data_IF_447025070567
#
_entry.id   IF_447025070567
#
_cell.length_a   1.000
_cell.length_b   1.000
_cell.length_c   1.000
_cell.angle_alpha   90.00
_cell.angle_beta   90.00
_cell.angle_gamma   90.00
#
_symmetry.space_group_name_H-M   'P 1'
#
loop_
_entity.id
_entity.type
_entity.pdbx_description
1 polymer ?
#
# COMPACT_ATOMS: atom_id res chain seq x y z
N UNK A 1 -36.97 -19.01 57.86
CA UNK A 1 -35.25 -19.28 57.61
C UNK A 1 -34.99 -18.43 56.20
N UNK A 2 -35.12 -17.28 56.10
CA UNK A 2 -34.84 -16.39 55.14
C UNK A 2 -33.45 -16.32 54.70
N UNK A 3 -33.10 -16.57 53.52
CA UNK A 3 -31.76 -16.28 52.90
C UNK A 3 -31.98 -14.78 52.08
N UNK A 4 -31.19 -14.00 52.49
CA UNK A 4 -30.55 -12.67 52.38
C UNK A 4 -29.86 -13.19 50.94
N UNK A 5 -30.44 -12.36 49.92
CA UNK A 5 -29.25 -12.55 48.63
C UNK A 5 -28.77 -11.22 48.40
N UNK A 6 -27.51 -11.49 48.28
CA UNK A 6 -26.39 -10.52 48.24
C UNK A 6 -26.85 -9.96 46.92
N UNK A 7 -26.99 -8.62 46.50
CA UNK A 7 -26.33 -7.96 45.43
C UNK A 7 -25.61 -7.36 45.22
N UNK A 8 -24.59 -8.03 43.60
CA UNK A 8 -23.58 -7.57 43.56
C UNK A 8 -23.52 -6.41 43.15
N UNK A 9 -22.44 -5.65 44.29
CA UNK A 9 -21.82 -3.74 44.18
C UNK A 9 -21.89 -3.49 42.50
N UNK A 10 -22.60 -2.32 42.25
CA UNK A 10 -22.49 -1.52 41.11
C UNK A 10 -20.99 -0.95 40.73
N UNK A 11 -20.25 -1.73 40.41
CA UNK A 11 -18.73 -1.11 39.61
C UNK A 11 -18.64 0.00 38.69
N UNK A 12 -19.52 1.15 38.15
CA UNK A 12 -19.24 1.65 37.42
C UNK A 12 -19.73 3.39 38.00
N UNK A 13 -19.49 3.25 39.17
CA UNK A 13 -19.65 4.40 40.08
C UNK A 13 -18.05 5.52 40.00
N UNK A 14 -18.00 6.34 39.47
CA UNK A 14 -16.48 7.09 39.47
C UNK A 14 -16.01 7.26 37.84
N UNK A 15 -16.57 6.81 37.11
CA UNK A 15 -15.96 7.32 35.86
C UNK A 15 -16.50 8.43 35.30
N UNK A 16 -16.05 9.85 35.49
CA UNK A 16 -15.86 10.73 34.97
C UNK A 16 -15.48 10.52 33.96
N UNK A 17 -16.59 10.20 32.34
CA UNK A 17 -16.61 10.52 31.50
C UNK A 17 -16.39 12.27 30.96
N UNK A 18 -14.99 12.90 31.09
CA UNK A 18 -15.30 14.26 30.26
C UNK A 18 -15.13 13.94 28.92
N UNK A 19 -16.44 13.84 28.62
CA UNK A 19 -16.49 14.04 27.28
C UNK A 19 -15.54 15.43 26.65
N UNK A 20 -14.09 15.15 26.19
CA UNK A 20 -13.75 16.12 25.37
C UNK A 20 -13.97 15.89 23.67
N UNK A 21 -14.95 16.72 23.67
CA UNK A 21 -15.40 16.70 22.26
C UNK A 21 -14.19 16.90 21.32
N UNK A 22 -13.23 15.99 21.27
CA UNK A 22 -12.51 16.45 20.15
C UNK A 22 -13.26 16.04 18.69
N UNK A 23 -13.19 17.49 17.77
CA UNK A 23 -14.10 17.73 16.57
C UNK A 23 -13.24 16.66 15.76
N UNK A 24 -13.95 15.57 15.53
CA UNK A 24 -13.59 14.38 14.28
C UNK A 24 -13.58 15.04 13.14
N UNK A 25 -12.48 15.86 12.74
CA UNK A 25 -12.62 16.34 11.07
C UNK A 25 -13.17 15.08 10.51
N UNK A 26 -14.05 15.15 9.43
CA UNK A 26 -14.50 14.81 8.43
C UNK A 26 -13.10 14.29 7.37
N UNK A 27 -13.26 13.20 7.75
CA UNK A 27 -11.80 12.07 6.64
C UNK A 27 -12.31 12.89 5.56
N UNK A 28 -10.90 13.15 4.88
CA UNK A 28 -10.90 13.72 3.53
C UNK A 28 -11.19 12.32 2.42
N UNK A 29 -11.70 12.27 1.53
CA UNK A 29 -12.02 10.95 0.62
C UNK A 29 -10.53 9.84 0.23
N UNK A 30 -9.17 10.52 0.63
CA UNK A 30 -7.93 10.23 0.46
C UNK A 30 -7.73 9.12 1.86
N UNK A 31 -8.16 9.74 3.08
CA UNK A 31 -7.76 8.92 4.49
C UNK A 31 -8.67 7.92 4.42
N UNK A 32 -10.37 8.31 3.57
CA UNK A 32 -10.95 6.82 3.53
C UNK A 32 -10.85 5.57 3.06
N UNK A 33 -10.04 5.85 1.76
CA UNK A 33 -9.65 5.27 0.84
C UNK A 33 -8.08 4.38 1.49
N UNK A 34 -7.60 5.25 2.33
CA UNK A 34 -6.00 4.84 3.23
C UNK A 34 -6.40 3.93 4.09
N UNK A 35 -7.25 4.16 5.18
CA UNK A 35 -8.12 3.57 5.92
C UNK A 35 -9.15 2.48 5.56
N UNK A 36 -9.56 2.20 4.43
CA UNK A 36 -10.29 1.33 4.11
C UNK A 36 -9.12 0.29 3.43
N UNK A 37 -7.98 0.45 2.62
CA UNK A 37 -7.45 -0.11 1.85
C UNK A 37 -6.49 -0.61 3.08
N UNK A 38 -6.29 -0.32 4.31
CA UNK A 38 -5.09 -0.60 5.60
C UNK A 38 -6.27 -1.48 5.93
N UNK A 39 -7.51 -1.50 6.44
CA UNK A 39 -8.49 -2.48 6.97
C UNK A 39 -9.24 -3.52 6.73
N UNK A 40 -9.18 -3.68 4.85
CA UNK A 40 -10.54 -4.85 4.28
C UNK A 40 -9.32 -4.87 3.25
N UNK A 41 -8.03 -4.10 2.56
CA UNK A 41 -7.95 -4.89 1.69
C UNK A 41 -8.50 -4.40 0.30
N UNK A 42 -9.67 -3.95 0.69
CA UNK A 42 -11.01 -3.48 -0.90
C UNK A 42 -10.94 -2.03 -0.53
N UNK A 43 -11.10 -1.65 -1.33
CA UNK A 43 -11.98 0.31 -1.37
C UNK A 43 -13.36 0.07 -1.81
N UNK A 44 -14.35 0.37 -1.87
CA UNK A 44 -15.52 0.68 -2.27
C UNK A 44 -15.20 1.53 -2.95
N UNK A 45 -13.96 2.48 -3.38
CA UNK A 45 -14.25 3.78 -4.34
C UNK A 45 -13.10 3.25 -5.46
N UNK A 46 -12.51 4.04 -5.99
CA UNK A 46 -11.24 4.35 -6.97
C UNK A 46 -10.26 3.85 -6.76
N UNK A 47 -9.23 3.07 -7.10
CA UNK A 47 -8.24 2.52 -6.40
C UNK A 47 -7.25 3.77 -6.54
N UNK A 48 -6.28 3.90 -5.45
CA UNK A 48 -5.46 5.05 -4.96
C UNK A 48 -4.33 5.06 -6.15
N UNK A 49 -3.88 4.47 -6.80
CA UNK A 49 -3.02 4.43 -7.99
C UNK A 49 -3.74 4.79 -9.22
N UNK A 50 -5.39 4.53 -9.73
CA UNK A 50 -5.78 5.41 -10.36
C UNK A 50 -5.89 6.72 -10.60
N UNK A 51 -5.71 7.43 -9.51
CA UNK A 51 -6.17 9.13 -9.26
C UNK A 51 -4.93 9.56 -9.49
N UNK A 52 -3.66 8.61 -9.08
CA UNK A 52 -2.26 9.48 -10.10
C UNK A 52 -2.26 9.07 -11.05
N UNK A 53 -2.40 8.13 -11.73
CA UNK A 53 -2.53 7.51 -12.95
C UNK A 53 -1.55 8.58 -14.21
N UNK A 54 -2.02 10.05 -14.51
CA UNK A 54 -1.84 10.76 -15.58
C UNK A 54 -0.19 11.41 -14.99
N UNK A 55 -0.01 11.09 -13.89
CA UNK A 55 1.11 11.12 -13.30
C UNK A 55 2.22 10.69 -13.57
N UNK A 56 1.91 9.23 -13.37
CA UNK A 56 2.44 8.26 -13.47
C UNK A 56 2.86 7.67 -15.08
N UNK A 57 1.91 7.87 -15.86
CA UNK A 57 1.89 7.91 -17.47
C UNK A 57 3.35 8.51 -18.15
N UNK A 58 3.07 10.42 -17.28
CA UNK A 58 3.92 11.14 -17.64
C UNK A 58 5.32 11.11 -17.72
N UNK A 59 5.96 9.78 -16.26
CA UNK A 59 6.60 9.25 -15.99
C UNK A 59 7.21 7.77 -16.37
N UNK A 60 6.50 7.50 -17.47
CA UNK A 60 6.81 6.27 -18.29
C UNK A 60 6.51 4.92 -17.70
N UNK A 61 5.70 5.09 -16.31
CA UNK A 61 4.95 3.93 -15.97
C UNK A 61 4.21 3.17 -16.33
N UNK A 62 4.35 1.88 -16.57
CA UNK A 62 3.40 1.14 -16.85
C UNK A 62 2.59 0.46 -15.91
N UNK A 63 1.08 -0.29 -16.68
CA UNK A 63 0.06 -0.40 -15.59
C UNK A 63 0.49 -2.31 -15.63
N UNK A 64 0.00 -2.56 -14.38
CA UNK A 64 0.41 -4.23 -14.29
C UNK A 64 -0.11 -5.50 -15.34
N UNK A 65 -1.49 -4.48 -15.95
CA UNK A 65 -2.19 -4.98 -17.53
C UNK A 65 -1.31 -4.76 -18.30
N UNK A 66 -0.15 -3.75 -18.61
CA UNK A 66 0.45 -3.48 -19.88
C UNK A 66 1.83 -4.07 -19.59
N UNK A 67 1.97 -4.47 -18.34
CA UNK A 67 3.42 -5.22 -17.89
C UNK A 67 3.48 -6.71 -18.78
N UNK A 68 2.66 -7.18 -18.21
CA UNK A 68 1.97 -8.82 -18.61
C UNK A 68 2.15 -8.75 -20.45
N UNK A 69 2.04 -7.67 -21.11
CA UNK A 69 2.05 -7.93 -22.76
C UNK A 69 3.56 -7.66 -23.40
N UNK A 70 4.65 -7.53 -22.39
CA UNK A 70 5.89 -6.96 -22.70
C UNK A 70 6.56 -8.44 -22.65
N UNK A 71 7.40 -8.54 -23.54
CA UNK A 71 8.69 -9.43 -24.13
C UNK A 71 9.83 -9.92 -22.87
N UNK A 72 10.07 -11.14 -22.53
CA UNK A 72 11.39 -11.51 -21.69
C UNK A 72 12.46 -10.24 -22.36
N UNK A 73 13.48 -9.69 -20.83
CA UNK A 73 14.30 -8.96 -21.01
C UNK A 73 14.13 -7.60 -21.35
N UNK A 74 12.33 -7.31 -21.37
CA UNK A 74 12.16 -5.61 -21.93
C UNK A 74 12.63 -4.80 -20.47
N UNK A 75 13.22 -3.74 -20.65
CA UNK A 75 13.41 -2.40 -19.21
C UNK A 75 11.95 -1.70 -19.34
N UNK A 76 11.54 -1.81 -18.07
CA UNK A 76 9.93 -1.37 -17.78
C UNK A 76 10.17 -0.54 -16.11
N UNK A 77 9.45 0.23 -16.17
CA UNK A 77 9.00 1.01 -14.58
C UNK A 77 7.30 0.43 -14.90
N UNK A 78 7.43 0.14 -13.23
CA UNK A 78 6.00 0.08 -12.53
C UNK A 78 5.78 0.76 -11.77
N UNK A 79 4.71 0.75 -11.11
CA UNK A 79 3.99 1.63 -9.63
C UNK A 79 2.73 0.60 -9.39
N UNK A 80 3.13 0.83 -7.92
CA UNK A 80 2.01 0.16 -7.26
C UNK A 80 2.04 -0.16 -5.63
N UNK A 81 0.66 -0.50 -4.89
CA UNK A 81 1.03 -0.44 -3.45
C UNK A 81 1.73 -1.95 -2.94
N UNK A 82 2.56 -2.09 -2.48
CA UNK A 82 2.72 -3.04 -1.59
C UNK A 82 1.61 -3.93 -0.63
N UNK A 83 1.25 -4.72 -1.60
CA UNK A 83 0.00 -5.44 -0.87
C UNK A 83 0.67 -6.63 0.32
N UNK A 84 2.15 -6.64 -0.48
CA UNK A 84 2.97 -8.16 0.22
C UNK A 84 4.04 -7.93 0.09
N UNK A 85 5.01 -8.32 1.46
CA UNK A 85 6.65 -8.64 1.29
C UNK A 85 6.63 -9.73 1.89
N UNK A 86 7.36 -10.37 1.14
CA UNK A 86 8.06 -11.81 1.64
C UNK A 86 9.68 -11.95 1.58
N UNK A 87 10.27 -12.33 2.47
CA UNK A 87 12.09 -12.66 2.53
C UNK A 87 12.01 -14.14 3.12
N UNK A 88 11.74 -15.97 2.25
CA UNK A 88 11.63 -16.56 2.56
C UNK A 88 13.48 -17.36 2.95
N UNK A 89 13.32 -17.52 4.20
CA UNK A 89 14.79 -18.07 4.21
C UNK A 89 15.51 -18.82 3.24
N UNK A 90 14.79 -19.53 2.39
CA UNK A 90 15.40 -20.71 1.57
C UNK A 90 15.58 -19.86 0.26
N UNK A 91 15.73 -18.32 0.25
CA UNK A 91 15.76 -17.27 -0.90
C UNK A 91 16.93 -16.86 -0.89
N UNK A 92 18.26 -17.29 -0.50
CA UNK A 92 19.51 -16.24 -0.29
C UNK A 92 19.35 -15.03 -0.48
N UNK A 93 18.88 -14.45 1.09
CA UNK A 93 18.15 -12.92 0.85
C UNK A 93 17.30 -12.67 -0.05
N UNK A 94 16.90 -13.56 -1.25
CA UNK A 94 15.65 -12.81 -2.05
C UNK A 94 14.75 -11.85 -1.35
N UNK A 95 14.13 -10.58 -1.76
CA UNK A 95 12.59 -10.46 -1.36
C UNK A 95 12.11 -10.44 -3.14
N UNK A 96 10.71 -10.88 -2.59
CA UNK A 96 9.77 -11.03 -3.20
C UNK A 96 8.56 -9.55 -2.71
N UNK A 97 8.10 -9.00 -3.36
CA UNK A 97 7.00 -7.98 -3.30
C UNK A 97 5.95 -8.08 -4.55
N UNK A 98 4.59 -8.02 -3.64
CA UNK A 98 3.17 -7.81 -4.77
C UNK A 98 2.86 -6.15 -4.52
N UNK A 99 2.78 -5.82 -6.00
CA UNK A 99 2.41 -4.50 -6.01
C UNK A 99 1.23 -4.66 -6.90
N UNK A 100 0.41 -3.78 -6.11
CA UNK A 100 -1.38 -3.35 -7.06
C UNK A 100 -1.19 -2.18 -7.36
N UNK A 101 -1.59 -2.15 -8.52
CA UNK A 101 -2.33 -0.96 -9.32
C UNK A 101 -3.89 -1.04 -9.67
N UNK A 102 -4.31 -0.39 -10.53
CA UNK A 102 -5.82 -0.59 -10.66
C UNK A 102 -6.31 -1.27 -12.11
N UNK A 103 -5.40 -1.90 -12.14
CA UNK A 103 -5.05 -2.98 -13.23
C UNK A 103 -5.13 -4.43 -13.26
N UNK A 104 -4.51 -4.30 -12.23
CA UNK A 104 -4.07 -5.88 -11.03
C UNK A 104 -2.93 -6.26 -10.37
N UNK A 105 -1.43 -6.94 -10.51
CA UNK A 105 -0.91 -7.63 -9.61
C UNK A 105 -0.05 -7.41 -10.86
N UNK A 106 1.55 -7.21 -10.02
CA UNK A 106 2.85 -7.09 -10.47
C UNK A 106 3.82 -7.61 -9.50
N UNK A 107 4.07 -9.31 -10.09
CA UNK A 107 5.40 -9.44 -8.79
C UNK A 107 6.36 -9.16 -9.01
N UNK A 108 7.32 -8.08 -8.05
CA UNK A 108 8.65 -8.00 -8.34
C UNK A 108 9.61 -8.97 -7.24
N UNK A 109 10.79 -9.07 -7.56
CA UNK A 109 12.28 -9.81 -7.48
C UNK A 109 12.78 -8.58 -7.22
N UNK A 110 13.24 -8.84 -5.72
CA UNK A 110 14.54 -7.86 -5.37
C UNK A 110 15.57 -8.80 -4.69
N UNK A 111 16.63 -8.41 -5.25
CA UNK A 111 17.88 -9.28 -5.63
C UNK A 111 18.63 -8.76 -3.93
N UNK A 112 19.54 -9.45 -2.82
CA UNK A 112 19.91 -9.20 -1.98
C UNK A 112 20.47 -8.16 -1.82
N UNK A 113 21.39 -7.73 -3.08
CA UNK A 113 22.03 -6.54 -2.92
C UNK A 113 21.57 -5.33 -3.24
N UNK A 114 19.98 -5.07 -4.00
CA UNK A 114 19.52 -4.18 -3.94
C UNK A 114 18.84 -3.98 -3.16
N UNK A 115 18.10 -4.90 -1.97
CA UNK A 115 17.53 -5.02 -0.28
C UNK A 115 18.49 -4.30 0.43
N UNK A 116 19.93 -4.45 0.05
CA UNK A 116 20.62 -3.73 1.33
C UNK A 116 21.43 -2.49 1.22
N UNK A 117 21.04 -2.07 -0.16
CA UNK A 117 21.04 -0.27 -0.44
C UNK A 117 19.95 0.29 -0.12
N UNK A 118 18.49 -0.11 -0.44
CA UNK A 118 17.59 0.46 -0.17
C UNK A 118 16.33 -0.17 0.26
N UNK A 119 17.07 -0.89 1.30
CA UNK A 119 16.33 -1.20 2.29
C UNK A 119 15.35 -0.61 3.32
N UNK A 120 15.44 0.94 3.72
CA UNK A 120 14.58 1.80 4.17
C UNK A 120 13.59 1.73 2.96
N UNK A 121 13.26 2.21 1.60
CA UNK A 121 12.20 2.31 1.13
C UNK A 121 11.46 1.18 1.17
N UNK A 122 12.01 0.34 0.83
CA UNK A 122 11.48 -1.25 0.63
C UNK A 122 10.88 -1.20 1.66
N UNK A 123 11.23 -1.28 3.00
CA UNK A 123 10.40 -1.79 4.45
C UNK A 123 9.54 -0.34 4.45
N UNK A 124 9.34 1.01 4.49
CA UNK A 124 8.72 2.47 4.92
C UNK A 124 7.47 2.49 3.87
N UNK A 125 8.32 2.35 2.84
CA UNK A 125 6.87 2.67 1.62
C UNK A 125 5.84 2.29 1.31
N UNK A 126 4.64 2.77 1.57
CA UNK A 126 3.44 2.01 0.69
C UNK A 126 3.10 1.96 -0.68
N UNK A 127 3.44 2.89 -1.13
CA UNK A 127 3.66 3.22 -2.47
C UNK A 127 5.38 3.64 -3.05
N UNK A 128 5.24 2.23 -4.16
CA UNK A 128 6.60 2.26 -5.06
C UNK A 128 6.75 2.64 -6.59
N UNK A 129 7.79 3.07 -6.63
CA UNK A 129 8.09 2.41 -8.46
C UNK A 129 8.72 1.79 -8.36
N UNK A 130 9.13 0.90 -9.13
CA UNK A 130 10.37 0.54 -9.34
C UNK A 130 10.88 0.13 -10.94
N UNK A 131 12.26 0.24 -11.50
CA UNK A 131 13.10 0.23 -12.68
C UNK A 131 13.01 -1.48 -12.16
N UNK A 132 12.86 -2.28 -13.97
CA UNK A 132 13.53 -3.25 -13.47
C UNK A 132 13.88 -3.97 -15.11
N UNK A 133 13.60 -5.08 -15.49
CA UNK A 133 13.66 -5.82 -16.59
C UNK A 133 12.23 -6.80 -16.12
N UNK A 134 11.09 -7.28 -17.14
CA UNK A 134 10.12 -8.22 -16.99
C UNK A 134 11.41 -9.87 -17.57
N UNK A 135 10.80 -10.69 -16.61
CA UNK A 135 11.22 -11.63 -17.02
C UNK A 135 10.35 -12.81 -16.77
N UNK A 136 9.87 -13.61 -18.17
CA UNK A 136 8.64 -15.28 -18.43
C UNK A 136 9.69 -15.77 -18.61
N UNK A 137 8.87 -16.88 -17.96
CA UNK A 137 8.75 -18.36 -18.53
C UNK A 137 7.83 -18.90 -19.14
N UNK A 138 6.62 -17.85 -19.55
CA UNK A 138 5.78 -18.04 -20.32
C UNK A 138 4.27 -18.22 -19.54
N UNK A 139 4.30 -18.67 -18.53
CA UNK A 139 3.49 -18.83 -17.45
C UNK A 139 3.41 -17.66 -16.28
N UNK A 140 4.34 -17.51 -15.87
CA UNK A 140 5.06 -16.58 -14.86
C UNK A 140 5.39 -15.45 -15.27
N UNK A 141 5.20 -14.16 -14.90
CA UNK A 141 6.03 -12.74 -14.96
C UNK A 141 6.45 -12.59 -13.90
N UNK A 142 7.70 -11.81 -13.75
CA UNK A 142 8.39 -10.98 -12.85
C UNK A 142 9.00 -9.89 -13.37
N UNK A 143 8.78 -8.63 -12.75
CA UNK A 143 9.88 -7.69 -12.72
C UNK A 143 11.19 -7.81 -11.65
N UNK A 144 12.20 -8.26 -12.42
CA UNK A 144 13.18 -7.98 -11.73
C UNK A 144 13.63 -6.44 -11.52
N UNK A 145 13.74 -5.77 -10.23
CA UNK A 145 13.89 -4.60 -9.71
C UNK A 145 15.66 -4.36 -10.10
N UNK A 146 16.21 -3.28 -10.27
CA UNK A 146 17.17 -2.75 -10.73
C UNK A 146 16.95 -1.67 -9.57
N UNK A 147 16.19 -0.68 -9.43
CA UNK A 147 16.19 0.27 -8.51
C UNK A 147 14.70 0.60 -8.26
N UNK A 148 14.68 1.33 -6.64
CA UNK A 148 13.24 1.51 -6.04
C UNK A 148 12.90 2.75 -5.47
N UNK A 149 12.01 3.22 -6.04
CA UNK A 149 11.42 4.79 -5.59
C UNK A 149 10.68 5.22 -5.17
N UNK A 150 10.48 6.18 -3.82
CA UNK A 150 9.36 6.15 -2.84
C UNK A 150 8.55 7.13 -3.65
N UNK A 151 7.20 6.63 -3.83
CA UNK A 151 6.27 7.60 -4.70
C UNK A 151 4.97 7.95 -3.63
N UNK A 152 5.41 7.21 -2.54
CA UNK A 152 4.34 7.93 -1.30
C UNK A 152 3.98 9.09 -1.19
N UNK A 153 4.66 10.38 -1.55
CA UNK A 153 4.65 11.96 -1.57
C UNK A 153 3.22 11.94 -2.78
N UNK A 154 3.10 11.63 -4.01
CA UNK A 154 2.11 11.52 -4.54
C UNK A 154 1.47 11.68 -4.40
N UNK A 155 0.67 10.25 -3.29
CA UNK A 155 -0.65 10.42 -2.66
C UNK A 155 -0.71 11.60 -1.84
N UNK A 156 -0.19 12.54 -1.14
CA UNK A 156 0.65 13.54 -0.03
C UNK A 156 -0.10 14.19 -0.78
N UNK A 157 0.52 14.77 -2.23
CA UNK A 157 -0.20 15.42 -3.30
C UNK A 157 -1.84 15.75 -3.60
N UNK A 158 -2.46 14.67 -3.49
CA UNK A 158 -3.79 15.02 -3.84
C UNK A 158 -4.48 15.35 -2.72
N UNK A 159 -3.94 15.06 -1.56
CA UNK A 159 -5.00 16.26 0.02
C UNK A 159 -4.89 17.64 -0.19
N UNK A 160 -3.74 18.20 -1.14
CA UNK A 160 -3.99 19.69 -1.34
C UNK A 160 -4.26 20.38 -1.88
N UNK A 161 -4.63 19.76 -2.80
CA UNK A 161 -5.31 19.84 -4.17
C UNK A 161 -7.26 20.02 -3.76
N UNK A 162 -7.78 19.04 -3.10
CA UNK A 162 -9.08 19.21 -3.03
C UNK A 162 -9.54 20.46 -1.62
N UNK A 163 -8.44 21.33 -1.32
CA UNK A 163 -9.09 22.38 -0.50
C UNK A 163 -9.08 23.45 -1.26
N UNK A 164 -8.92 23.66 -2.48
CA UNK A 164 -9.33 24.55 -3.13
C UNK A 164 -10.53 24.94 -3.47
N UNK A 165 -11.53 24.54 -3.32
CA UNK A 165 -13.11 24.88 -3.77
C UNK A 165 -13.83 25.70 -3.11
N UNK A 166 -13.63 26.50 -2.77
CA UNK A 166 -14.68 27.80 -2.24
C UNK A 166 -15.61 28.00 -2.87
#
# INVERSE_FOLDING_TARGET
VAATEKQPADLLQGINLKDDATAIRPASETDDLRADYAATGLTLGRHPVALIRNILRQRRVRTAQQLLQLKHGTHTRACGLITMRQRPMTANGTIFLTLEDETGHVNVVIWQRLWERQRSIILNASLIAVDGVMESDGEVYHLIARQVHDFGGLMKGLQTRSRDFC
#
